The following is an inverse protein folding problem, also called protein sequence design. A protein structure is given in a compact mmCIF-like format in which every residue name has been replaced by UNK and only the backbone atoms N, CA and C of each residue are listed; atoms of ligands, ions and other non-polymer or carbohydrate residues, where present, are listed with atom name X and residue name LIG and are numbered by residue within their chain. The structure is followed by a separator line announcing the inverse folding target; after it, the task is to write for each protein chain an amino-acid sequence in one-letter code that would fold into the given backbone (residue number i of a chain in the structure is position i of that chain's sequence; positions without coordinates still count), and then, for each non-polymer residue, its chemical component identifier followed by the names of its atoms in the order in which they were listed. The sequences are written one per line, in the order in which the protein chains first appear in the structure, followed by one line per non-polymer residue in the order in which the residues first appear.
data_IF_464157344017
#
_entry.id   IF_464157344017
#
_cell.length_a   1.000
_cell.length_b   1.000
_cell.length_c   1.000
_cell.angle_alpha   90.00
_cell.angle_beta   90.00
_cell.angle_gamma   90.00
#
_symmetry.space_group_name_H-M   'P 1'
#
loop_
_entity.id
_entity.type
_entity.pdbx_description
1 polymer ?
#
# COMPACT_ATOMS: atom_id res chain seq x y z
N UNK A 1 24.09 -19.54 8.61
CA UNK A 1 23.19 -19.38 7.57
C UNK A 1 21.95 -18.01 7.61
N UNK A 2 22.57 -17.19 7.60
CA UNK A 2 21.39 -15.64 7.68
C UNK A 2 20.40 -15.55 6.64
N UNK A 3 19.15 -15.90 6.84
CA UNK A 3 17.94 -16.09 5.81
C UNK A 3 17.54 -14.89 5.83
N UNK A 4 17.94 -14.38 4.93
CA UNK A 4 17.51 -12.83 4.64
C UNK A 4 15.68 -13.22 4.44
N UNK A 5 14.72 -11.97 5.18
CA UNK A 5 13.76 -12.06 5.01
C UNK A 5 13.70 -11.19 3.76
N UNK A 6 13.41 -12.07 2.65
CA UNK A 6 12.85 -11.43 1.51
C UNK A 6 11.38 -10.71 1.50
N UNK A 7 11.25 -9.47 2.26
CA UNK A 7 9.99 -8.89 2.44
C UNK A 7 9.67 -8.79 0.87
N UNK A 8 8.76 -9.25 0.61
CA UNK A 8 8.36 -9.32 -1.02
C UNK A 8 7.86 -7.85 -0.29
N UNK A 9 8.67 -6.64 -1.14
CA UNK A 9 8.22 -5.21 -1.73
C UNK A 9 7.52 -5.53 -2.70
N UNK A 10 6.06 -5.47 -2.76
CA UNK A 10 5.56 -5.64 -3.81
C UNK A 10 5.91 -4.66 -4.90
N UNK A 11 7.08 -4.13 -5.72
CA UNK A 11 7.05 -3.50 -6.89
C UNK A 11 5.82 -3.00 -7.52
N UNK A 12 4.71 -2.47 -6.59
CA UNK A 12 3.85 -2.03 -7.51
C UNK A 12 4.13 -0.87 -8.61
N UNK A 13 3.66 -1.27 -9.62
CA UNK A 13 4.01 -0.28 -10.72
C UNK A 13 2.90 0.70 -10.45
N UNK A 14 3.16 1.67 -10.35
CA UNK A 14 2.28 2.98 -9.99
C UNK A 14 0.85 3.08 -10.17
N UNK A 15 0.01 2.82 -9.32
CA UNK A 15 -1.58 2.89 -9.72
C UNK A 15 -2.23 1.68 -8.73
N UNK A 16 -3.20 2.26 -8.30
CA UNK A 16 -4.60 1.05 -7.62
C UNK A 16 -4.07 1.09 -6.35
N UNK A 17 -5.54 1.14 -5.92
CA UNK A 17 -5.43 0.66 -4.53
C UNK A 17 -7.01 0.95 -3.79
N UNK A 18 -7.59 -0.13 -3.05
CA UNK A 18 -8.55 -0.46 -2.76
C UNK A 18 -8.99 0.35 -1.45
N UNK A 19 -10.85 0.34 -1.63
CA UNK A 19 -11.51 0.94 -0.98
C UNK A 19 -12.10 0.77 0.21
N UNK A 20 -11.60 -0.74 1.20
CA UNK A 20 -12.38 -1.20 1.98
C UNK A 20 -11.87 -1.55 3.45
N UNK A 21 -11.82 -2.36 4.21
CA UNK A 21 -11.60 -3.21 5.01
C UNK A 21 -11.37 -4.68 5.16
N UNK A 22 -10.49 -4.95 5.53
CA UNK A 22 -10.59 -6.58 6.21
C UNK A 22 -10.64 -6.52 7.44
N UNK A 23 -11.15 -7.96 7.25
CA UNK A 23 -11.06 -8.59 9.03
C UNK A 23 -9.16 -9.55 9.25
N UNK A 24 -9.04 -9.17 10.69
CA UNK A 24 -7.59 -9.87 10.93
C UNK A 24 -8.11 -10.93 11.88
N UNK A 25 -8.55 -12.74 11.34
CA UNK A 25 -8.73 -13.29 12.17
C UNK A 25 -7.44 -14.11 13.03
N UNK A 26 -7.38 -14.53 14.15
CA UNK A 26 -7.17 -15.35 14.65
C UNK A 26 -7.48 -16.47 14.93
N UNK A 27 -6.80 -17.37 14.24
CA UNK A 27 -7.35 -19.33 14.58
C UNK A 27 -6.54 -20.32 14.77
N UNK A 28 -7.29 -21.71 15.57
CA UNK A 28 -6.38 -22.51 15.65
C UNK A 28 -6.11 -23.44 14.53
N UNK A 29 -4.38 -24.21 14.62
CA UNK A 29 -4.45 -25.22 13.20
C UNK A 29 -5.57 -26.18 13.07
N UNK A 30 -5.68 -26.35 11.83
CA UNK A 30 -6.69 -27.60 11.69
C UNK A 30 -8.21 -26.55 11.32
N UNK A 31 -8.48 -25.65 11.80
CA UNK A 31 -9.39 -24.32 11.66
C UNK A 31 -9.21 -23.98 9.72
N UNK A 32 -10.48 -23.04 9.37
CA UNK A 32 -10.49 -22.38 8.66
C UNK A 32 -10.12 -20.46 8.59
N UNK A 33 -9.18 -19.86 8.38
CA UNK A 33 -9.17 -18.78 8.61
C UNK A 33 -10.14 -17.91 7.52
N UNK A 34 -11.45 -17.16 8.20
CA UNK A 34 -11.65 -16.13 7.00
C UNK A 34 -11.73 -15.20 6.89
N UNK A 35 -10.86 -14.22 5.97
CA UNK A 35 -10.94 -12.94 5.35
C UNK A 35 -11.71 -12.74 4.81
N UNK A 36 -12.60 -11.66 5.66
CA UNK A 36 -13.71 -10.82 4.67
C UNK A 36 -13.27 -9.29 4.37
N UNK A 37 -12.69 -9.42 3.12
CA UNK A 37 -12.92 -7.99 2.52
C UNK A 37 -14.08 -7.08 2.09
N UNK A 38 -14.59 -6.18 3.01
CA UNK A 38 -15.52 -5.05 2.79
C UNK A 38 -15.07 -3.55 2.10
N UNK A 39 -15.92 -3.96 0.80
CA UNK A 39 -15.86 -2.35 0.43
C UNK A 39 -16.20 -1.33 0.94
N UNK A 40 -16.87 -1.20 1.90
CA UNK A 40 -17.52 -0.07 2.55
C UNK A 40 -18.51 0.44 1.80
N UNK A 41 -19.10 -0.31 0.67
CA UNK A 41 -20.19 0.47 -0.42
C UNK A 41 -20.67 -0.79 -1.34
N UNK A 42 -21.91 -0.73 -1.97
CA UNK A 42 -22.20 -1.44 -2.50
C UNK A 42 -21.67 -1.65 -4.02
N UNK A 43 -20.96 -2.00 -4.23
CA UNK A 43 -20.52 -2.40 -5.54
C UNK A 43 -21.18 -2.16 -7.09
N UNK A 44 -20.88 -1.25 -7.70
CA UNK A 44 -21.63 -0.45 -8.94
C UNK A 44 -21.87 -1.71 -10.01
N UNK A 45 -23.10 -1.08 -11.03
CA UNK A 45 -23.24 -1.87 -12.33
C UNK A 45 -22.36 -2.00 -12.78
N UNK A 46 -21.48 -3.34 -13.15
CA UNK A 46 -19.93 -4.27 -13.66
C UNK A 46 -19.31 -4.18 -12.63
N UNK A 47 -19.97 -4.66 -11.64
CA UNK A 47 -18.89 -4.54 -10.21
C UNK A 47 -17.76 -4.03 -10.32
N UNK A 48 -16.76 -4.87 -8.84
CA UNK A 48 -15.32 -4.34 -8.60
C UNK A 48 -14.11 -5.63 -8.77
N UNK A 49 -13.52 -5.08 -9.73
CA UNK A 49 -12.25 -6.02 -9.76
C UNK A 49 -11.58 -5.97 -8.86
N UNK A 50 -10.91 -6.68 -7.72
CA UNK A 50 -10.00 -7.01 -6.85
C UNK A 50 -9.34 -8.31 -7.08
N UNK A 51 -7.75 -7.78 -7.03
CA UNK A 51 -7.04 -8.84 -7.11
C UNK A 51 -6.79 -9.14 -5.61
N UNK A 52 -6.32 -10.38 -5.13
CA UNK A 52 -6.69 -11.16 -3.77
C UNK A 52 -5.09 -11.60 -3.64
N UNK A 53 -4.28 -11.67 -3.46
CA UNK A 53 -3.01 -12.47 -2.28
C UNK A 53 -3.09 -12.57 -1.21
N UNK A 54 -2.38 -14.17 -0.63
CA UNK A 54 -2.22 -14.25 0.37
C UNK A 54 -0.34 -15.15 -0.04
N UNK A 55 0.28 -14.59 1.26
CA UNK A 55 1.89 -15.05 0.87
C UNK A 55 2.43 -15.27 2.37
N UNK A 56 3.34 -15.66 2.26
CA UNK A 56 3.86 -16.99 3.26
C UNK A 56 4.42 -15.13 3.95
N UNK A 57 4.86 -15.98 5.55
CA UNK A 57 5.83 -14.81 6.33
C UNK A 57 6.43 -15.98 7.26
N UNK A 58 5.78 -15.87 8.71
CA UNK A 58 6.33 -17.08 9.76
C UNK A 58 5.40 -18.03 8.80
N UNK A 59 4.33 -18.45 8.41
CA UNK A 59 3.79 -19.64 8.27
C UNK A 59 3.56 -19.36 6.60
N UNK A 60 3.85 -20.94 6.30
CA UNK A 60 4.65 -21.23 4.70
C UNK A 60 3.59 -22.13 4.36
N UNK A 61 3.49 -21.11 3.05
CA UNK A 61 2.11 -21.64 1.37
C UNK A 61 2.19 -23.16 1.27
N UNK A 62 1.65 -23.88 1.54
CA UNK A 62 1.04 -25.69 1.54
C UNK A 62 1.62 -26.23 2.54
N UNK A 63 2.53 -25.69 3.51
CA UNK A 63 2.43 -26.75 4.69
C UNK A 63 2.05 -26.05 5.93
N UNK A 64 1.49 -25.00 6.41
CA UNK A 64 0.66 -24.15 7.08
C UNK A 64 -0.63 -23.59 6.85
N UNK A 65 -0.75 -23.35 5.79
CA UNK A 65 -2.08 -22.90 5.11
C UNK A 65 -2.15 -23.14 3.44
N UNK A 66 -3.29 -23.13 3.13
CA UNK A 66 -3.51 -23.08 1.52
C UNK A 66 -4.75 -22.58 1.50
N UNK A 67 -4.66 -21.93 0.50
CA UNK A 67 -5.71 -20.97 -0.48
C UNK A 67 -6.03 -21.57 -1.68
N UNK A 68 -7.47 -21.81 -1.95
CA UNK A 68 -7.77 -22.20 -3.00
C UNK A 68 -7.56 -20.96 -4.33
N UNK A 69 -6.92 -21.58 -6.13
CA UNK A 69 -6.41 -20.69 -6.47
C UNK A 69 -7.23 -20.03 -6.67
N UNK A 70 -9.17 -20.52 -7.00
CA UNK A 70 -9.74 -19.73 -7.16
C UNK A 70 -10.23 -18.39 -6.46
N UNK A 71 -9.42 -18.33 -5.76
CA UNK A 71 -9.74 -17.02 -4.30
C UNK A 71 -8.78 -16.52 -4.42
N UNK A 72 -7.68 -16.59 -5.54
CA UNK A 72 -6.41 -15.89 -5.79
C UNK A 72 -6.47 -15.25 -6.90
N UNK A 73 -5.76 -14.24 -6.97
CA UNK A 73 -6.03 -12.93 -8.66
C UNK A 73 -7.02 -12.17 -8.41
N UNK A 74 -6.99 -12.07 -9.84
CA UNK A 74 -8.40 -11.15 -9.85
C UNK A 74 -9.45 -11.51 -9.55
N UNK A 75 -10.27 -10.76 -8.84
CA UNK A 75 -11.96 -11.30 -8.79
C UNK A 75 -13.17 -10.66 -8.21
N UNK A 76 -13.93 -10.54 -9.02
CA UNK A 76 -15.18 -9.84 -8.89
C UNK A 76 -16.33 -9.62 -7.93
N UNK A 77 -15.99 -8.45 -7.07
CA UNK A 77 -17.09 -8.26 -6.17
C UNK A 77 -18.27 -7.65 -7.53
N UNK A 78 -19.65 -9.15 -7.46
CA UNK A 78 -20.46 -8.51 -8.39
C UNK A 78 -21.56 -7.64 -8.15
N UNK A 79 -21.89 -7.13 -8.74
CA UNK A 79 -23.03 -5.55 -8.34
C UNK A 79 -23.92 -5.76 -7.56
N UNK A 80 -24.21 -5.07 -6.70
CA UNK A 80 -24.97 -5.27 -5.73
C UNK A 80 -24.35 -5.28 -4.37
N UNK A 81 -23.49 -5.69 -4.48
CA UNK A 81 -22.71 -6.55 -3.08
C UNK A 81 -21.51 -6.04 -2.68
N UNK A 82 -21.14 -5.93 -1.84
CA UNK A 82 -20.12 -5.21 -0.74
C UNK A 82 -18.78 -5.87 -0.46
N UNK A 83 -19.05 -7.45 -0.26
CA UNK A 83 -17.75 -7.74 0.31
C UNK A 83 -17.43 -9.24 -0.55
N UNK A 84 -16.68 -9.46 -0.24
CA UNK A 84 -15.49 -10.38 -0.60
C UNK A 84 -15.05 -11.69 0.14
N UNK A 85 -14.81 -12.95 0.36
CA UNK A 85 -14.58 -13.42 1.25
C UNK A 85 -13.06 -14.34 0.69
N UNK A 86 -12.08 -14.62 1.46
CA UNK A 86 -11.29 -15.76 1.30
C UNK A 86 -11.15 -16.50 2.18
N UNK A 87 -10.76 -17.80 1.78
CA UNK A 87 -11.07 -19.31 2.88
C UNK A 87 -9.69 -19.46 3.09
N UNK A 88 -8.59 -19.47 4.12
CA UNK A 88 -7.61 -19.94 3.68
C UNK A 88 -7.69 -21.20 4.99
N UNK A 89 -7.56 -22.47 4.66
CA UNK A 89 -7.47 -23.97 5.50
C UNK A 89 -5.90 -23.64 6.41
N UNK A 90 -5.97 -24.12 7.44
CA UNK A 90 -5.05 -24.05 7.57
C UNK A 90 -4.64 -25.32 8.24
N UNK A 91 -3.45 -26.29 8.39
CA UNK A 91 -3.23 -27.18 8.27
C UNK A 91 -2.90 -27.76 9.32
N UNK A 92 -3.25 -28.75 10.17
CA UNK A 92 -2.61 -29.44 11.10
C UNK A 92 -1.60 -30.04 10.80
N UNK A 93 -0.26 -30.27 10.87
CA UNK A 93 0.81 -31.44 10.29
C UNK A 93 1.06 -32.11 11.97
N UNK A 94 0.89 -31.19 12.81
CA UNK A 94 1.12 -31.82 14.61
C UNK A 94 2.51 -32.12 14.41
N UNK A 95 3.36 -30.88 13.92
CA UNK A 95 5.03 -30.21 14.13
C UNK A 95 4.88 -29.50 15.37
N UNK A 96 5.32 -29.42 16.26
CA UNK A 96 5.30 -28.43 17.60
C UNK A 96 6.66 -27.22 16.61
N UNK A 97 5.42 -26.19 16.69
CA UNK A 97 5.67 -25.09 16.34
C UNK A 97 5.18 -23.94 16.85
N UNK A 98 5.78 -22.45 16.63
CA UNK A 98 4.89 -21.81 17.58
C UNK A 98 4.36 -20.80 17.14
N UNK A 99 3.45 -19.94 17.59
CA UNK A 99 2.19 -19.36 16.51
C UNK A 99 2.76 -18.57 15.32
N UNK A 100 2.20 -18.74 14.17
CA UNK A 100 2.76 -17.82 12.79
C UNK A 100 1.64 -16.73 12.56
N UNK A 101 2.44 -16.29 11.65
CA UNK A 101 0.93 -15.18 10.87
C UNK A 101 1.63 -15.30 9.25
N UNK A 102 0.49 -15.14 8.37
CA UNK A 102 0.53 -14.87 7.11
C UNK A 102 -0.02 -13.53 7.09
N UNK A 103 0.09 -12.89 5.65
CA UNK A 103 -0.77 -11.60 5.23
C UNK A 103 -1.79 -12.33 4.20
N UNK A 104 -3.06 -11.61 4.15
CA UNK A 104 -3.78 -11.81 3.28
C UNK A 104 -4.07 -10.16 2.23
N UNK A 105 -3.74 -9.53 1.54
CA UNK A 105 -3.85 -8.52 0.63
C UNK A 105 -4.92 -8.08 -0.41
N UNK A 106 -5.36 -7.05 -0.54
CA UNK A 106 -6.63 -7.03 -1.84
C UNK A 106 -6.35 -5.57 -2.51
N UNK A 107 -6.39 -5.44 -3.27
CA UNK A 107 -6.25 -4.63 -4.20
C UNK A 107 -7.09 -4.12 -5.53
N UNK A 108 -7.69 -3.30 -5.93
CA UNK A 108 -8.52 -3.15 -6.54
C UNK A 108 -7.96 -3.07 -8.71
N UNK A 109 -8.71 -3.38 -8.90
CA UNK A 109 -8.27 -3.41 -10.49
C UNK A 109 -9.38 -1.88 -10.88
N UNK A 110 -8.50 -0.85 -10.10
CA UNK A 110 -9.45 0.31 -10.94
C UNK A 110 -8.72 0.82 -12.41
N UNK A 111 -9.34 -0.16 -13.62
CA UNK A 111 -9.35 0.69 -14.61
C UNK A 111 -9.20 1.74 -14.64
N UNK A 112 -7.44 2.25 -15.45
CA UNK A 112 -7.35 3.57 -15.35
C UNK A 112 -8.47 4.53 -15.15
N UNK A 113 -9.03 5.54 -14.01
CA UNK A 113 -10.03 6.52 -14.06
C UNK A 113 -9.65 7.47 -15.04
N UNK A 114 -10.40 6.89 -16.39
CA UNK A 114 -10.49 7.87 -17.45
C UNK A 114 -11.04 9.24 -17.32
N UNK A 115 -11.30 9.41 -16.24
CA UNK A 115 -12.21 10.99 -16.01
C UNK A 115 -11.31 12.02 -15.59
N UNK A 116 -9.85 11.87 -15.23
CA UNK A 116 -8.49 13.20 -14.89
C UNK A 116 -8.95 13.79 -16.49
N UNK A 117 -8.41 13.00 -17.67
CA UNK A 117 -8.70 13.80 -18.98
C UNK A 117 -9.86 14.72 -19.08
N UNK A 118 -11.29 14.12 -18.68
CA UNK A 118 -12.01 14.83 -19.11
C UNK A 118 -12.75 15.88 -17.95
N UNK A 119 -11.56 16.36 -17.31
CA UNK A 119 -12.31 16.67 -15.75
C UNK A 119 -11.52 18.33 -15.54
N UNK A 120 -10.79 19.09 -16.20
CA UNK A 120 -10.74 20.39 -15.81
C UNK A 120 -11.79 21.45 -15.24
N UNK A 121 -13.25 20.63 -15.43
CA UNK A 121 -14.26 21.55 -14.74
C UNK A 121 -14.45 21.11 -13.33
N UNK A 122 -13.78 20.08 -12.72
CA UNK A 122 -14.46 19.24 -11.38
C UNK A 122 -13.09 20.12 -10.14
N UNK A 123 -12.75 21.17 -10.64
CA UNK A 123 -12.15 21.91 -9.41
C UNK A 123 -12.64 23.73 -9.75
N UNK A 124 -12.73 24.06 -8.39
CA UNK A 124 -13.61 25.42 -7.67
C UNK A 124 -13.38 26.49 -8.42
N UNK A 125 -12.46 26.85 -9.08
CA UNK A 125 -12.03 27.79 -10.19
C UNK A 125 -11.88 27.18 -11.23
N UNK A 126 -13.42 28.01 -12.25
CA UNK A 126 -13.40 27.52 -13.63
C UNK A 126 -12.47 28.41 -14.56
N UNK A 127 -11.28 29.17 -13.97
CA UNK A 127 -10.43 30.29 -15.02
C UNK A 127 -9.23 29.39 -15.34
N UNK A 128 -9.22 27.95 -15.33
CA UNK A 128 -8.79 27.23 -15.76
C UNK A 128 -8.64 26.90 -17.31
N UNK A 129 -7.26 27.27 -17.46
CA UNK A 129 -7.10 27.58 -19.30
C UNK A 129 -6.68 25.81 -19.43
N UNK A 130 -7.92 25.50 -19.94
CA UNK A 130 -7.52 24.23 -20.79
C UNK A 130 -6.92 24.47 -21.84
N UNK A 131 -5.67 23.87 -22.12
CA UNK A 131 -5.13 23.72 -23.29
C UNK A 131 -5.06 22.28 -23.63
N UNK A 132 -5.05 22.29 -24.91
CA UNK A 132 -4.82 20.86 -25.60
C UNK A 132 -3.43 20.55 -24.79
N UNK A 133 -3.57 19.21 -24.78
CA UNK A 133 -2.17 18.77 -24.26
C UNK A 133 -0.89 18.69 -24.63
N UNK A 134 0.25 19.02 -24.57
CA UNK A 134 1.63 18.93 -24.61
C UNK A 134 1.71 17.36 -24.25
N UNK A 135 1.56 16.12 -25.23
CA UNK A 135 1.77 14.83 -24.73
C UNK A 135 3.06 14.51 -24.06
N UNK A 136 3.05 14.23 -23.04
CA UNK A 136 4.54 14.02 -22.50
C UNK A 136 5.35 13.22 -22.41
N UNK A 137 4.57 11.68 -23.18
CA UNK A 137 5.09 10.68 -23.53
C UNK A 137 5.21 9.84 -24.97
N UNK A 138 4.59 11.12 -25.74
CA UNK A 138 5.09 10.25 -27.11
C UNK A 138 5.33 11.19 -27.50
N UNK A 139 6.10 11.79 -28.90
CA UNK A 139 6.84 12.66 -29.98
C UNK A 139 5.76 12.63 -31.14
N UNK A 140 4.53 12.60 -30.82
CA UNK A 140 3.41 13.64 -31.15
C UNK A 140 2.07 13.05 -30.39
N UNK A 141 1.55 14.66 -30.00
CA UNK A 141 0.98 14.29 -29.24
C UNK A 141 -0.93 13.96 -29.74
N UNK A 142 -1.19 13.30 -29.00
CA UNK A 142 -3.26 12.80 -28.83
C UNK A 142 -3.52 13.98 -28.44
N UNK A 143 -4.35 14.75 -29.39
CA UNK A 143 -5.67 15.70 -29.25
C UNK A 143 -6.23 15.71 -28.19
N UNK A 144 -6.30 15.93 -26.87
CA UNK A 144 -7.61 15.55 -25.69
C UNK A 144 -7.62 15.97 -24.22
N UNK A 145 -6.63 15.60 -23.61
CA UNK A 145 -6.29 15.93 -22.54
C UNK A 145 -6.30 17.42 -21.36
N UNK A 146 -7.24 16.99 -20.23
CA UNK A 146 -6.74 18.48 -19.84
C UNK A 146 -5.89 18.39 -18.28
N UNK A 147 -4.97 19.51 -18.29
CA UNK A 147 -4.57 19.43 -17.48
C UNK A 147 -4.70 20.67 -16.52
N UNK A 148 -4.34 20.72 -15.21
CA UNK A 148 -4.55 21.81 -14.18
C UNK A 148 -3.19 22.79 -14.40
N UNK A 149 -3.48 24.11 -14.28
CA UNK A 149 -2.57 25.29 -13.91
C UNK A 149 -2.78 25.60 -12.89
N UNK A 150 -1.97 25.89 -12.35
CA UNK A 150 -2.19 26.64 -11.31
C UNK A 150 -1.54 28.54 -10.70
N UNK A 151 -2.66 28.97 -11.33
CA UNK A 151 -2.07 30.36 -11.42
C UNK A 151 -2.36 31.07 -10.31
N UNK A 152 -1.67 32.46 -10.09
CA UNK A 152 -2.12 33.44 -8.71
C UNK A 152 -3.29 33.41 -8.57
N UNK A 153 -3.14 33.01 -6.76
CA UNK A 153 -4.02 33.25 -5.84
C UNK A 153 -5.46 32.71 -5.88
N UNK A 154 -5.46 31.82 -7.05
CA UNK A 154 -6.31 31.16 -7.22
C UNK A 154 -5.50 29.52 -6.60
N UNK A 155 -6.52 29.28 -5.21
CA UNK A 155 -6.32 28.20 -4.70
C UNK A 155 -7.28 26.78 -4.89
N UNK A 156 -7.05 26.16 -6.24
CA UNK A 156 -7.90 25.11 -6.80
C UNK A 156 -8.28 24.34 -5.96
N UNK A 157 -9.48 23.51 -5.62
CA UNK A 157 -9.79 22.84 -4.89
C UNK A 157 -10.44 21.75 -5.59
N UNK A 158 -10.61 20.91 -5.12
CA UNK A 158 -11.95 19.57 -5.72
C UNK A 158 -11.82 18.91 -4.81
N UNK A 159 -13.49 19.26 -4.19
CA UNK A 159 -14.41 18.18 -3.22
C UNK A 159 -14.61 16.75 -3.44
N UNK A 160 -13.98 15.86 -2.20
CA UNK A 160 -13.69 14.66 -2.33
C UNK A 160 -14.27 14.24 -1.11
N UNK A 161 -14.72 13.24 -1.38
CA UNK A 161 -15.59 12.25 -0.34
C UNK A 161 -14.36 11.43 0.61
N UNK A 162 -13.87 11.33 1.83
CA UNK A 162 -13.28 10.87 2.80
C UNK A 162 -13.75 9.89 3.64
N UNK A 163 -13.50 8.91 3.97
CA UNK A 163 -14.77 7.69 4.74
C UNK A 163 -13.26 7.51 6.04
N UNK A 164 -14.04 8.08 7.12
CA UNK A 164 -13.62 7.83 8.11
C UNK A 164 -12.48 6.17 8.10
N UNK A 165 -11.38 6.41 9.04
CA UNK A 165 -10.69 5.08 9.25
C UNK A 165 -10.39 3.98 8.25
N UNK A 166 -10.16 4.73 6.84
CA UNK A 166 -9.58 4.66 5.63
C UNK A 166 -8.80 5.22 5.32
N UNK A 167 -7.46 4.49 4.89
CA UNK A 167 -6.41 4.92 4.58
C UNK A 167 -6.64 5.35 2.53
N UNK A 168 -5.84 6.32 2.44
CA UNK A 168 -5.67 6.72 1.23
C UNK A 168 -4.24 7.41 0.40
N UNK A 169 -4.39 6.76 -0.39
CA UNK A 169 -3.11 6.73 -1.25
C UNK A 169 -3.14 8.45 -2.44
N UNK A 170 -2.62 9.35 -2.52
CA UNK A 170 -2.75 10.65 -3.61
C UNK A 170 -1.43 10.26 -4.40
N UNK A 171 -2.02 10.10 -5.46
CA UNK A 171 -0.43 10.34 -6.71
C UNK A 171 -0.80 11.12 -8.20
N UNK A 172 -0.02 12.22 -8.24
CA UNK A 172 0.02 12.97 -9.40
C UNK A 172 1.46 13.06 -10.00
N UNK A 173 1.34 13.61 -11.47
CA UNK A 173 2.45 13.74 -12.27
C UNK A 173 2.71 15.29 -11.65
N UNK A 174 3.50 16.33 -11.74
CA UNK A 174 3.77 17.71 -11.50
C UNK A 174 4.94 17.70 -12.68
N UNK A 175 4.97 19.21 -13.10
CA UNK A 175 6.21 20.19 -13.66
C UNK A 175 6.10 21.32 -13.57
N UNK A 176 7.18 22.51 -13.23
CA UNK A 176 7.14 23.63 -13.41
C UNK A 176 6.49 24.16 -15.37
N UNK A 177 5.28 25.31 -14.95
CA UNK A 177 4.68 26.06 -15.85
C UNK A 177 5.63 27.18 -16.52
N UNK A 178 5.67 26.95 -17.68
CA UNK A 178 6.99 27.87 -18.39
C UNK A 178 5.77 28.81 -18.70
N UNK A 179 6.00 29.86 -19.26
CA UNK A 179 4.93 31.07 -19.47
C UNK A 179 4.10 30.59 -20.64
N UNK A 180 2.86 30.78 -20.65
CA UNK A 180 1.64 30.13 -21.77
C UNK A 180 1.47 30.70 -22.96
N UNK A 181 2.74 30.51 -23.09
CA UNK A 181 2.82 30.47 -25.07
C UNK A 181 2.94 31.67 -25.30
N UNK A 182 1.93 32.77 -24.50
CA UNK A 182 2.51 34.24 -25.25
C UNK A 182 3.28 34.82 -24.12
N UNK A 183 4.47 34.48 -25.08
CA UNK A 183 5.69 34.98 -24.11
C UNK A 183 5.99 36.12 -23.43
N UNK A 184 7.08 35.85 -22.25
CA UNK A 184 7.76 36.54 -21.95
C UNK A 184 7.96 37.07 -20.09
N UNK A 185 6.96 36.24 -19.72
CA UNK A 185 6.46 36.79 -18.48
C UNK A 185 7.06 35.79 -17.16
N UNK A 186 7.60 34.57 -17.76
CA UNK A 186 8.07 33.37 -16.76
C UNK A 186 9.46 33.33 -17.05
N UNK A 187 10.18 34.60 -18.28
CA UNK A 187 11.89 34.37 -18.55
C UNK A 187 12.38 35.75 -18.60
N UNK A 188 12.11 36.50 -17.80
CA UNK A 188 12.11 38.17 -17.96
C UNK A 188 13.68 38.24 -17.23
N UNK A 189 14.98 37.99 -17.74
CA UNK A 189 16.19 37.88 -17.17
C UNK A 189 16.41 39.31 -16.77
N UNK A 190 15.53 40.47 -17.46
CA UNK A 190 15.98 42.08 -17.54
C UNK A 190 15.32 43.02 -16.67
N UNK A 191 14.53 42.07 -15.84
CA UNK A 191 13.47 43.03 -14.71
C UNK A 191 13.69 42.97 -13.72
N UNK A 192 14.36 41.64 -12.83
CA UNK A 192 14.88 41.01 -11.90
C UNK A 192 16.36 40.42 -11.80
N UNK A 193 16.99 41.47 -11.50
CA UNK A 193 18.62 41.03 -11.70
C UNK A 193 18.57 39.99 -10.10
N UNK A 194 17.99 39.34 -9.69
CA UNK A 194 18.17 38.60 -8.75
C UNK A 194 17.00 37.40 -8.99
N UNK A 195 17.62 36.27 -8.90
CA UNK A 195 16.95 34.86 -9.15
C UNK A 195 16.07 34.59 -7.87
N UNK A 196 14.91 34.93 -8.65
CA UNK A 196 14.06 34.66 -6.55
C UNK A 196 12.41 35.04 -6.79
N UNK A 197 12.09 34.13 -8.29
CA UNK A 197 10.72 34.79 -8.77
C UNK A 197 10.04 33.18 -9.36
N UNK A 198 11.09 32.29 -8.96
CA UNK A 198 10.01 31.11 -9.96
C UNK A 198 9.34 30.46 -8.57
N UNK A 199 8.13 29.62 -8.74
CA UNK A 199 7.19 29.01 -7.70
C UNK A 199 8.05 27.77 -7.39
N UNK A 200 8.71 28.17 -5.97
CA UNK A 200 10.03 27.10 -5.63
C UNK A 200 9.24 25.71 -4.92
N UNK A 201 7.95 25.86 -4.21
CA UNK A 201 7.35 25.69 -3.16
C UNK A 201 5.81 24.88 -3.60
N UNK A 202 5.20 23.85 -4.02
CA UNK A 202 4.00 22.96 -4.30
C UNK A 202 3.58 22.45 -2.61
N UNK A 203 2.83 22.72 -2.62
CA UNK A 203 2.00 22.53 -1.32
C UNK A 203 0.55 21.78 -1.43
N UNK A 204 0.32 20.37 -1.10
CA UNK A 204 -0.83 19.99 -1.19
C UNK A 204 -1.56 19.65 0.34
N UNK A 205 -2.47 20.21 -0.35
CA UNK A 205 -3.35 20.03 1.18
C UNK A 205 -4.70 19.31 0.84
N UNK A 206 -5.42 18.83 2.31
CA UNK A 206 -5.91 18.01 2.26
C UNK A 206 -6.99 18.76 3.24
N UNK A 207 -8.03 19.47 3.16
CA UNK A 207 -9.14 19.82 3.78
C UNK A 207 -10.33 19.30 4.43
N UNK A 208 -10.57 19.29 5.81
CA UNK A 208 -11.98 18.75 6.49
C UNK A 208 -12.23 19.84 6.48
N UNK A 209 -13.41 20.61 5.86
CA UNK A 209 -14.50 21.62 5.93
C UNK A 209 -15.38 21.58 6.87
N UNK A 210 -15.57 20.47 7.58
CA UNK A 210 -16.34 20.51 8.94
C UNK A 210 -15.06 20.67 10.23
N UNK A 211 -13.93 19.56 10.28
CA UNK A 211 -13.35 19.85 11.37
C UNK A 211 -11.46 19.83 10.89
N UNK A 212 -10.92 21.51 10.81
CA UNK A 212 -9.77 21.52 10.64
C UNK A 212 -8.93 21.05 11.27
N UNK A 213 -8.85 20.56 12.52
CA UNK A 213 -7.68 19.32 13.00
C UNK A 213 -7.62 17.78 12.15
N UNK A 214 -8.40 17.73 11.52
CA UNK A 214 -8.25 16.64 10.57
C UNK A 214 -7.42 17.07 9.07
N UNK A 215 -7.05 18.19 9.15
CA UNK A 215 -5.90 18.87 7.68
C UNK A 215 -5.22 18.20 7.95
N UNK A 216 -4.35 18.03 6.55
CA UNK A 216 -3.58 17.61 6.70
C UNK A 216 -2.62 18.20 5.15
N UNK A 217 -1.26 18.69 5.62
CA UNK A 217 -0.40 19.24 4.59
C UNK A 217 0.80 18.57 4.07
N UNK A 218 1.16 18.78 2.65
CA UNK A 218 1.92 17.68 2.49
C UNK A 218 2.95 18.72 1.43
N UNK A 219 4.04 19.24 1.96
CA UNK A 219 5.19 19.88 1.31
C UNK A 219 6.02 18.89 0.32
N UNK A 220 5.81 19.85 -0.70
CA UNK A 220 6.89 19.36 -2.16
C UNK A 220 7.97 20.12 -2.74
N UNK A 221 8.85 20.29 -1.22
CA UNK A 221 10.03 20.99 -2.04
C UNK A 221 10.97 20.92 -2.84
N UNK A 222 11.10 21.66 -4.15
CA UNK A 222 11.75 21.99 -5.31
C UNK A 222 13.29 22.04 -4.78
N UNK A 223 13.41 21.46 -3.90
CA UNK A 223 15.26 21.42 -3.62
C UNK A 223 16.22 20.81 -4.11
N UNK A 224 16.08 21.70 -5.43
CA UNK A 224 16.84 22.16 -6.47
C UNK A 224 17.57 23.58 -6.38
N UNK A 225 18.68 23.39 -5.29
CA UNK A 225 19.29 24.69 -4.66
C UNK A 225 20.22 24.68 -6.10
N UNK A 226 20.12 26.36 -6.48
CA UNK A 226 20.56 26.76 -7.59
C UNK A 226 20.41 26.03 -9.05
N UNK A 227 19.64 27.18 -9.88
CA UNK A 227 19.03 26.91 -11.09
C UNK A 227 19.41 26.09 -12.27
N UNK A 228 18.97 24.88 -12.69
CA UNK A 228 18.57 24.40 -13.65
C UNK A 228 17.81 23.91 -14.09
N UNK A 229 16.69 23.50 -14.70
CA UNK A 229 16.97 23.51 -16.27
C UNK A 229 16.17 24.41 -16.95
N UNK A 230 16.77 25.64 -17.91
CA UNK A 230 17.07 26.14 -19.03
C UNK A 230 17.57 24.94 -20.16
N UNK A 231 16.77 24.64 -20.52
CA UNK A 231 16.78 24.12 -22.25
C UNK A 231 15.68 24.31 -22.99
N UNK A 232 16.24 25.39 -23.80
CA UNK A 232 14.99 25.65 -24.64
C UNK A 232 14.54 24.08 -26.01
N UNK A 233 13.56 23.64 -25.28
CA UNK A 233 13.31 22.29 -26.09
C UNK A 233 12.36 21.72 -24.75
N UNK A 234 11.40 21.40 -24.97
CA UNK A 234 10.11 20.78 -24.06
C UNK A 234 10.83 19.55 -23.56
N UNK A 235 11.57 19.91 -22.47
CA UNK A 235 12.19 18.54 -21.65
C UNK A 235 11.75 18.76 -20.58
N UNK A 236 10.36 16.97 -20.45
CA UNK A 236 10.02 17.16 -20.06
C UNK A 236 10.32 16.39 -18.37
N UNK A 237 10.17 17.53 -17.11
CA UNK A 237 10.50 16.80 -15.92
C UNK A 237 8.74 15.98 -15.27
N UNK A 238 9.20 14.80 -15.58
CA UNK A 238 7.78 14.16 -14.67
C UNK A 238 8.08 13.43 -13.67
N UNK A 239 8.32 14.74 -12.46
CA UNK A 239 8.14 14.47 -11.11
C UNK A 239 6.71 13.67 -10.72
N UNK A 240 6.91 12.71 -9.69
CA UNK A 240 5.62 12.24 -9.46
C UNK A 240 5.73 12.65 -7.48
N UNK A 241 4.55 13.19 -7.64
CA UNK A 241 3.95 12.91 -6.14
C UNK A 241 3.35 12.21 -5.68
N UNK A 242 3.46 11.00 -4.31
CA UNK A 242 3.10 10.35 -3.75
C UNK A 242 2.86 10.61 -2.50
N UNK A 243 1.85 10.43 -1.72
CA UNK A 243 1.55 10.72 -0.72
C UNK A 243 0.77 9.22 -0.21
N UNK A 244 1.28 8.24 0.99
CA UNK A 244 0.36 6.92 0.99
C UNK A 244 0.04 7.17 2.72
N UNK A 245 -0.53 5.83 2.98
CA UNK A 245 -1.68 6.23 4.03
C UNK A 245 -1.80 7.06 4.97
N UNK A 246 -2.82 8.19 4.13
CA UNK A 246 -3.38 9.35 4.63
C UNK A 246 -4.52 8.68 5.16
N UNK A 247 -4.50 8.37 6.76
CA UNK A 247 -5.20 7.99 7.63
C UNK A 247 -6.61 9.56 8.08
N UNK A 248 -7.71 9.01 7.20
CA UNK A 248 -8.81 9.92 7.24
C UNK A 248 -9.31 9.37 8.78
N UNK A 249 -9.98 10.58 9.73
CA UNK A 249 -10.91 10.49 10.83
C UNK A 249 -11.87 10.92 10.25
N UNK A 250 -13.30 10.54 10.55
CA UNK A 250 -14.34 11.18 10.32
C UNK A 250 -15.04 11.04 8.72
N UNK A 251 -16.65 11.18 8.82
CA UNK A 251 -16.90 11.03 7.42
C UNK A 251 -17.29 12.73 6.74
N UNK A 252 -16.44 12.88 5.95
CA UNK A 252 -16.55 14.19 5.69
C UNK A 252 -16.24 14.20 4.10
N UNK A 253 -16.79 15.48 3.67
CA UNK A 253 -16.26 16.54 2.54
C UNK A 253 -15.13 17.09 2.73
N UNK A 254 -14.01 16.77 2.36
CA UNK A 254 -12.53 17.30 2.14
C UNK A 254 -12.43 17.98 0.59
N UNK A 255 -11.90 18.81 1.01
CA UNK A 255 -11.12 19.94 -0.46
C UNK A 255 -9.89 19.60 -0.71
N UNK A 256 -9.49 18.32 -1.46
CA UNK A 256 -8.17 18.44 -2.21
C UNK A 256 -7.74 19.84 -2.89
N UNK A 257 -6.51 20.75 -2.19
CA UNK A 257 -5.97 21.84 -2.93
C UNK A 257 -4.61 21.75 -3.63
N UNK A 258 -4.10 22.69 -4.16
CA UNK A 258 -2.68 22.92 -4.29
C UNK A 258 -2.58 24.23 -4.36
N UNK A 259 -1.35 24.90 -3.15
CA UNK A 259 -0.98 25.63 -3.21
C UNK A 259 0.61 25.91 -3.21
N UNK A 260 0.85 26.74 -3.98
CA UNK A 260 1.84 27.83 -4.32
C UNK A 260 2.41 28.65 -3.56
N UNK A 261 3.47 28.42 -3.11
CA UNK A 261 4.57 29.10 -2.21
C UNK A 261 5.90 30.05 -2.88
N UNK A 262 6.25 30.86 -2.37
CA UNK A 262 7.77 31.65 -2.39
C UNK A 262 8.70 31.21 -1.43
N UNK A 263 10.20 31.17 -1.71
CA UNK A 263 11.24 31.02 -1.15
C UNK A 263 10.90 31.97 0.73
N UNK A 264 9.96 32.64 0.46
CA UNK A 264 9.85 33.37 1.77
C UNK A 264 8.37 32.67 2.35
N UNK A 265 7.89 31.20 2.04
CA UNK A 265 6.51 30.82 2.61
C UNK A 265 5.39 31.76 2.34
N UNK A 266 5.57 32.57 1.58
CA UNK A 266 4.20 33.59 1.24
C UNK A 266 3.54 32.55 -0.01
N UNK A 267 2.38 32.40 0.25
CA UNK A 267 1.65 32.36 -1.08
C UNK A 267 2.06 32.85 -2.07
N UNK A 268 2.89 32.12 -3.31
CA UNK A 268 3.17 33.23 -4.53
C UNK A 268 1.97 33.93 -5.37
N UNK A 269 1.88 35.06 -5.94
CA UNK A 269 1.11 35.99 -6.44
C UNK A 269 1.80 36.45 -7.59
N UNK A 270 2.53 35.54 -8.29
CA UNK A 270 3.52 35.52 -9.92
C UNK A 270 2.41 35.15 -11.05
N UNK A 271 2.98 35.47 -12.12
CA UNK A 271 2.21 34.54 -13.31
C UNK A 271 2.85 32.82 -13.61
N UNK A 272 3.50 32.23 -12.54
CA UNK A 272 4.25 31.43 -12.90
C UNK A 272 3.83 30.22 -11.81
N UNK A 273 4.14 29.01 -12.41
CA UNK A 273 3.48 28.38 -11.54
C UNK A 273 4.09 26.67 -11.59
N UNK A 274 2.75 25.53 -11.50
CA UNK A 274 2.64 24.20 -11.52
C UNK A 274 1.71 23.66 -12.59
N UNK A 275 2.11 23.07 -13.47
CA UNK A 275 1.46 22.35 -14.14
C UNK A 275 0.91 20.66 -13.38
N UNK A 276 -0.28 20.49 -12.79
CA UNK A 276 -0.15 18.84 -12.63
C UNK A 276 -0.99 18.03 -13.25
N UNK A 277 -1.15 17.11 -13.28
CA UNK A 277 -1.29 15.76 -14.23
C UNK A 277 -1.47 14.82 -13.56
N UNK A 278 -2.45 13.30 -14.43
CA UNK A 278 -2.51 12.45 -13.99
C UNK A 278 -2.73 12.15 -12.45
N UNK A 279 -3.49 13.33 -11.95
CA UNK A 279 -4.13 13.37 -10.49
C UNK A 279 -5.02 12.27 -9.81
N UNK A 280 -4.91 11.26 -8.81
CA UNK A 280 -5.46 10.28 -8.51
C UNK A 280 -5.19 10.59 -7.10
N UNK A 281 -6.72 9.77 -6.09
CA UNK A 281 -6.74 9.79 -5.16
C UNK A 281 -7.70 8.72 -4.83
N UNK A 282 -6.72 7.42 -4.52
CA UNK A 282 -6.99 6.16 -4.45
C UNK A 282 -7.35 5.54 -2.88
N UNK A 283 -7.89 5.00 -2.25
CA UNK A 283 -7.94 4.35 -1.16
C UNK A 283 -6.87 3.14 -1.12
N UNK A 284 -5.84 3.53 0.13
CA UNK A 284 -4.58 2.39 -0.06
C UNK A 284 -4.84 0.83 -0.02
N UNK A 285 -3.64 0.02 -0.49
CA UNK A 285 -3.93 -1.62 -0.23
C UNK A 285 -4.25 -1.85 1.19
N UNK A 286 -5.43 -2.81 0.68
CA UNK A 286 -5.90 -3.60 2.28
C UNK A 286 -5.31 -4.65 2.86
N UNK A 287 -4.27 -4.69 3.24
CA UNK A 287 -3.48 -5.47 4.01
C UNK A 287 -3.57 -5.83 5.45
N UNK A 288 -3.90 -7.40 5.75
CA UNK A 288 -4.43 -7.73 7.35
C UNK A 288 -3.66 -9.21 7.29
N UNK A 289 -3.25 -9.50 8.53
CA UNK A 289 -2.79 -10.66 8.93
C UNK A 289 -3.39 -11.67 9.26
N UNK A 290 -3.97 -12.86 8.77
CA UNK A 290 -3.94 -14.39 10.04
C UNK A 290 -3.41 -14.31 10.91
N UNK A 291 -3.77 -14.47 12.01
CA UNK A 291 -2.81 -15.31 13.11
C UNK A 291 -3.05 -16.76 13.27
N UNK A 292 -2.23 -17.86 12.78
CA UNK A 292 -2.41 -19.07 13.56
C UNK A 292 -1.92 -19.28 15.27
N UNK A 293 -2.47 -20.29 15.60
CA UNK A 293 -2.37 -20.57 16.77
C UNK A 293 -2.34 -22.25 16.83
N UNK A 294 -0.48 -22.71 17.02
CA UNK A 294 -0.54 -23.90 17.42
C UNK A 294 -0.61 -24.37 18.76
N UNK A 295 -1.72 -25.60 19.44
CA UNK A 295 -2.15 -25.41 20.34
C UNK A 295 -0.91 -26.29 21.35
N UNK A 296 -0.03 -26.86 20.02
CA UNK A 296 1.18 -28.00 20.61
C UNK A 296 2.21 -27.36 20.71
N UNK A 297 3.25 -26.83 21.58
CA UNK A 297 4.24 -26.04 22.24
C UNK A 297 4.65 -26.93 22.76
N UNK A 298 4.57 -28.24 22.66
CA UNK A 298 5.65 -28.82 23.79
C UNK A 298 6.36 -30.03 23.12
N UNK A 299 7.66 -29.88 22.93
CA UNK A 299 8.85 -31.02 21.72
C UNK A 299 8.17 -32.32 22.62
N UNK A 300 8.24 -33.51 21.96
CA UNK A 300 8.43 -35.10 22.29
C UNK A 300 9.62 -35.07 23.34
N UNK A 301 9.54 -35.69 24.57
CA UNK A 301 10.83 -36.30 25.10
C UNK A 301 10.46 -37.72 25.22
N UNK A 302 11.89 -37.94 25.55
CA UNK A 302 12.12 -39.63 26.12
C UNK A 302 12.60 -39.77 27.49
N UNK A 303 12.10 -40.57 28.25
CA UNK A 303 12.89 -40.50 29.58
C UNK A 303 13.09 -42.41 29.70
N UNK A 304 14.12 -42.48 30.41
CA UNK A 304 15.12 -43.61 30.65
C UNK A 304 15.00 -43.60 31.81
N UNK A 305 14.62 -44.85 32.18
CA UNK A 305 14.71 -45.73 34.06
C UNK A 305 15.23 -47.05 33.73
N UNK A 306 15.49 -46.65 35.36
CA UNK A 306 16.21 -48.72 35.44
C UNK A 306 15.93 -48.56 37.03
N UNK A 307 15.30 -49.96 36.81
CA UNK A 307 14.92 -50.54 38.45
C UNK A 307 16.25 -50.86 39.36
N UNK A 308 17.38 -51.49 38.35
CA UNK A 308 18.28 -52.01 38.37
C UNK A 308 19.81 -51.51 38.77
N UNK A 309 19.33 -50.35 37.64
CA UNK A 309 20.98 -49.65 37.78
C UNK A 309 20.62 -48.16 38.02
N UNK A 310 21.21 -47.20 38.87
CA UNK A 310 21.34 -45.81 38.78
C UNK A 310 22.23 -45.21 37.35
N UNK A 311 22.06 -44.16 36.82
CA UNK A 311 23.05 -43.32 36.03
C UNK A 311 24.52 -42.88 36.77
N UNK A 312 25.17 -43.43 35.98
CA UNK A 312 26.46 -43.15 36.39
C UNK A 312 27.16 -44.23 37.17
N UNK A 313 26.43 -44.86 37.72
CA UNK A 313 26.74 -46.30 38.50
C UNK A 313 27.49 -47.34 37.66
N UNK A 314 28.43 -48.10 38.22
CA UNK A 314 28.75 -49.49 37.09
C UNK A 314 28.08 -50.65 37.97
N UNK A 315 27.34 -51.69 36.79
CA UNK A 315 26.70 -52.83 37.91
C UNK A 315 27.34 -54.07 37.27
N UNK A 316 27.38 -55.19 37.51
CA UNK A 316 27.94 -56.10 37.39
C UNK A 316 26.94 -57.26 36.87
N UNK A 317 25.42 -56.98 36.85
CA UNK A 317 24.40 -57.77 36.79
C UNK A 317 24.50 -57.85 35.18
N UNK A 318 24.19 -59.78 34.80
CA UNK A 318 24.22 -60.02 33.51
C UNK A 318 22.71 -59.74 32.01
N UNK A 319 22.41 -58.61 32.96
CA UNK A 319 21.27 -57.64 32.20
C UNK A 319 20.70 -56.24 33.11
N UNK A 320 20.78 -55.34 31.99
CA UNK A 320 20.01 -54.71 32.38
C UNK A 320 18.60 -54.56 31.99
N UNK A 321 17.32 -53.99 33.39
CA UNK A 321 15.89 -53.70 32.45
C UNK A 321 15.52 -52.09 32.19
N UNK A 322 15.36 -51.63 31.28
CA UNK A 322 15.20 -50.28 30.93
C UNK A 322 13.80 -50.00 30.49
N UNK A 323 13.19 -48.50 31.30
CA UNK A 323 11.91 -48.75 30.69
C UNK A 323 11.83 -47.28 30.29
N UNK A 324 11.72 -47.23 29.00
CA UNK A 324 11.55 -45.72 27.93
C UNK A 324 9.71 -45.17 28.46
N UNK A 325 9.89 -44.18 29.03
CA UNK A 325 8.50 -43.31 28.86
C UNK A 325 8.99 -42.03 27.63
N UNK A 326 7.91 -42.44 26.68
CA UNK A 326 7.88 -41.28 25.54
C UNK A 326 6.31 -40.09 26.16
N UNK A 327 6.53 -39.12 26.36
CA UNK A 327 5.63 -37.70 26.43
C UNK A 327 4.27 -37.86 24.97
N UNK A 328 4.33 -38.57 24.25
CA UNK A 328 3.72 -38.36 23.23
C UNK A 328 3.93 -39.91 22.80
N UNK A 329 2.60 -40.18 21.70
CA UNK A 329 2.71 -41.92 21.09
C UNK A 329 3.95 -41.49 20.47
N UNK A 330 4.80 -42.53 19.95
CA UNK A 330 5.44 -42.72 18.67
C UNK A 330 4.62 -44.51 18.06
N UNK A 331 5.28 -44.06 16.64
CA UNK A 331 4.07 -45.40 16.10
C UNK A 331 5.09 -46.39 15.40
N UNK A 332 6.52 -46.19 15.27
CA UNK A 332 7.43 -47.42 15.27
C UNK A 332 9.05 -47.06 16.24
N UNK A 333 8.57 -46.85 17.04
CA UNK A 333 9.83 -46.81 18.09
C UNK A 333 9.72 -48.46 18.84
N UNK A 334 10.76 -49.10 17.99
CA UNK A 334 11.63 -50.22 18.31
C UNK A 334 12.73 -50.66 18.17
N UNK A 335 13.12 -51.94 18.75
CA UNK A 335 14.55 -52.47 19.62
C UNK A 335 15.46 -51.99 18.40
N UNK A 336 15.54 -51.46 17.05
CA UNK A 336 17.06 -51.34 15.98
C UNK A 336 16.97 -49.90 16.49
N UNK A 337 16.10 -48.66 16.81
CA UNK A 337 16.35 -47.64 17.30
C UNK A 337 17.57 -46.97 18.59
N UNK A 338 17.56 -48.34 19.15
CA UNK A 338 18.37 -48.44 20.42
C UNK A 338 19.85 -49.02 20.47
N UNK A 339 20.56 -48.21 20.44
CA UNK A 339 22.20 -48.92 20.52
C UNK A 339 22.90 -48.60 21.58
N UNK A 340 23.63 -49.27 21.95
CA UNK A 340 24.16 -49.76 23.44
C UNK A 340 25.81 -48.95 22.55
N UNK A 341 26.21 -48.61 23.53
CA UNK A 341 27.90 -47.88 23.17
C UNK A 341 28.54 -48.15 24.36
#
# INVERSE_FOLDING_TARGET
MIRFALTLLFLVASGLALAGTATSPSVTEGNNAVVTFDLGYTAPSGGVEVYVSANSATATLGTDFTVAASQLGYRTIAAGNQTLTVTAAIISDGVTEGNEVFPVAFLENVSSNATFDGGATEWSDKTIRTQPNVDFTSSSPPIGNNVLHIQNKEEPYRSVSLNSGTDYDIEFDWSEANADGYGSYCDDSSVYSGFVNAADRLVLQVIDTVDSSNNVSFTIDNNMGNGAAQTSGDSIFNFQGKISNLSWTGNSAAQVKFVVYDTTNRQYEGYCGYVIDNFRINKSPVQTTVTISDPDTTPPTVSISSTTVTSGNTSNDSSIALSFTLSETATDFIASDISVT
#
